data_IF_172561866613
#
_entry.id   IF_172561866613
#
_cell.length_a   1.000
_cell.length_b   1.000
_cell.length_c   1.000
_cell.angle_alpha   90.00
_cell.angle_beta   90.00
_cell.angle_gamma   90.00
#
_symmetry.space_group_name_H-M   'P 1'
#
loop_
_entity.id
_entity.type
_entity.pdbx_description
1 polymer ?
#
# COMPACT_ATOMS: atom_id res chain seq x y z
N UNK A 1 28.40 1.78 -28.79
CA UNK A 1 28.45 2.73 -27.24
C UNK A 1 26.68 2.47 -26.95
N UNK A 2 25.55 2.76 -27.60
CA UNK A 2 24.55 2.71 -27.24
C UNK A 2 23.83 0.60 -26.87
N UNK A 3 23.93 0.14 -27.45
CA UNK A 3 23.99 -1.48 -27.69
C UNK A 3 24.70 -1.99 -26.51
N UNK A 4 25.41 -1.39 -25.95
CA UNK A 4 26.33 -1.46 -24.56
C UNK A 4 25.64 -1.03 -23.33
N UNK A 5 25.03 0.05 -23.57
CA UNK A 5 23.93 0.36 -22.61
C UNK A 5 22.41 -0.03 -22.57
N UNK A 6 22.26 -0.60 -23.72
CA UNK A 6 21.22 -0.94 -23.53
C UNK A 6 21.06 -2.68 -23.19
N UNK A 7 22.48 -3.19 -23.12
CA UNK A 7 22.43 -4.57 -22.88
C UNK A 7 22.86 -4.38 -21.21
N UNK A 8 23.72 -3.28 -20.32
CA UNK A 8 23.82 -3.03 -18.94
C UNK A 8 21.99 -2.56 -18.34
N UNK A 9 21.49 -1.98 -19.06
CA UNK A 9 19.92 -1.67 -18.10
C UNK A 9 19.19 -3.13 -18.10
N UNK A 10 19.14 -3.61 -18.82
CA UNK A 10 18.65 -5.38 -19.12
C UNK A 10 19.25 -5.66 -17.56
N UNK A 11 20.48 -5.66 -17.77
CA UNK A 11 21.04 -6.72 -17.01
C UNK A 11 20.83 -6.09 -15.32
N UNK A 12 20.78 -4.99 -15.39
CA UNK A 12 20.61 -3.80 -13.77
C UNK A 12 19.16 -4.66 -14.22
N UNK A 13 17.91 -4.46 -14.67
CA UNK A 13 16.90 -4.43 -14.26
C UNK A 13 16.45 -6.52 -13.81
N UNK A 14 17.43 -6.87 -14.37
CA UNK A 14 17.42 -8.53 -14.21
C UNK A 14 17.85 -8.86 -12.42
N UNK A 15 19.38 -8.22 -12.42
CA UNK A 15 19.02 -7.94 -11.08
C UNK A 15 18.64 -7.31 -9.68
N UNK A 16 17.78 -6.21 -9.78
CA UNK A 16 17.22 -5.82 -9.29
C UNK A 16 15.92 -6.85 -9.31
N UNK A 17 15.77 -7.06 -9.98
CA UNK A 17 14.02 -8.55 -10.17
C UNK A 17 14.28 -9.63 -9.12
N UNK A 18 15.74 -9.97 -9.23
CA UNK A 18 16.41 -11.31 -8.61
C UNK A 18 16.61 -11.95 -7.56
N UNK A 19 16.96 -10.03 -7.10
CA UNK A 19 17.21 -9.81 -5.15
C UNK A 19 16.74 -9.04 -4.69
N UNK A 20 15.91 -7.66 -5.04
CA UNK A 20 15.46 -6.67 -4.18
C UNK A 20 14.32 -7.14 -4.54
N UNK A 21 13.34 -7.54 -5.29
CA UNK A 21 12.40 -7.92 -5.31
C UNK A 21 11.63 -8.78 -3.93
N UNK A 22 12.65 -10.24 -4.34
CA UNK A 22 12.30 -11.26 -3.45
C UNK A 22 12.73 -10.57 -2.32
N UNK A 23 13.39 -9.87 -1.52
CA UNK A 23 14.00 -9.48 -0.43
C UNK A 23 12.93 -8.47 0.58
N UNK A 24 12.16 -7.57 -0.41
CA UNK A 24 10.69 -6.51 -0.49
C UNK A 24 9.72 -7.27 -0.09
N UNK A 25 9.51 -8.60 -1.16
CA UNK A 25 8.66 -10.07 -0.48
C UNK A 25 8.62 -10.04 0.73
N UNK A 26 10.36 -10.72 1.36
CA UNK A 26 9.93 -11.27 2.57
C UNK A 26 9.60 -10.84 3.79
N UNK A 27 10.43 -9.02 3.66
CA UNK A 27 10.43 -8.39 4.56
C UNK A 27 8.58 -8.27 4.78
N UNK A 28 8.26 -7.91 3.61
CA UNK A 28 6.49 -7.21 3.71
C UNK A 28 5.65 -8.35 3.85
N UNK A 29 5.87 -9.70 3.75
CA UNK A 29 5.28 -10.69 4.34
C UNK A 29 5.51 -10.64 5.73
N UNK A 30 6.81 -10.72 6.36
CA UNK A 30 6.98 -11.02 7.79
C UNK A 30 6.85 -9.69 8.49
N UNK A 31 6.83 -8.22 8.01
CA UNK A 31 6.45 -7.53 8.78
C UNK A 31 4.82 -7.72 8.54
N UNK A 32 4.43 -7.56 7.81
CA UNK A 32 2.50 -8.01 7.71
C UNK A 32 2.26 -8.80 8.84
N UNK A 33 2.51 -10.24 8.69
CA UNK A 33 2.54 -11.32 9.61
C UNK A 33 2.36 -10.47 11.17
N UNK A 34 3.05 -9.64 11.20
CA UNK A 34 3.63 -9.55 12.90
C UNK A 34 2.51 -8.31 13.02
N UNK A 35 2.42 -7.45 12.52
CA UNK A 35 1.10 -7.00 12.51
C UNK A 35 -0.22 -7.73 12.75
N UNK A 36 -0.44 -8.81 12.32
CA UNK A 36 -1.34 -9.35 12.19
C UNK A 36 -1.34 -9.95 14.04
N UNK A 37 -0.43 -10.68 13.99
CA UNK A 37 -0.10 -11.24 15.49
C UNK A 37 -0.37 -10.18 16.72
N UNK A 38 0.25 -8.86 16.41
CA UNK A 38 -0.28 -7.96 17.65
C UNK A 38 -1.57 -7.07 17.56
N UNK A 39 -1.79 -7.40 16.31
CA UNK A 39 -3.09 -6.40 16.54
C UNK A 39 -4.39 -7.39 16.84
N UNK A 40 -4.13 -8.38 16.53
CA UNK A 40 -5.25 -9.78 17.20
C UNK A 40 -4.86 -10.01 18.87
N UNK A 41 -3.76 -9.16 19.61
CA UNK A 41 -3.96 -8.88 20.62
C UNK A 41 -5.27 -8.73 21.57
N UNK A 42 -5.51 -8.71 22.80
CA UNK A 42 -6.74 -8.33 23.63
C UNK A 42 -6.95 -6.65 23.85
N UNK A 43 -5.50 -6.01 23.73
CA UNK A 43 -5.21 -4.77 23.95
C UNK A 43 -5.19 -4.40 23.29
N UNK A 44 -5.22 -4.62 21.53
CA UNK A 44 -5.54 -3.52 20.44
C UNK A 44 -6.74 -4.24 19.64
N UNK A 45 -7.44 -5.18 20.36
CA UNK A 45 -8.43 -5.26 19.87
C UNK A 45 -9.87 -4.70 20.77
N UNK A 46 -9.24 -4.27 21.85
CA UNK A 46 -10.50 -3.13 22.26
C UNK A 46 -10.75 -1.68 21.46
N UNK A 47 -9.61 -1.34 20.21
CA UNK A 47 -9.77 -0.65 19.70
C UNK A 47 -10.05 -0.70 18.52
N UNK A 48 -11.23 0.06 18.12
CA UNK A 48 -11.95 0.10 16.46
C UNK A 48 -10.73 0.26 15.76
N UNK A 49 -9.77 1.37 15.90
CA UNK A 49 -8.94 1.56 14.59
C UNK A 49 -7.70 -0.06 14.20
N UNK A 50 -7.67 -0.32 15.64
CA UNK A 50 -7.03 -1.47 15.37
C UNK A 50 -7.80 -2.58 14.07
N UNK A 51 -8.49 -2.75 13.99
CA UNK A 51 -9.49 -3.27 13.05
C UNK A 51 -8.95 -3.19 11.80
N UNK A 52 -8.77 -1.60 11.54
CA UNK A 52 -8.57 -1.25 9.61
C UNK A 52 -7.05 -1.25 9.87
N UNK A 53 -6.02 -1.58 10.86
CA UNK A 53 -4.69 -1.49 10.36
C UNK A 53 -4.53 -3.01 10.40
N UNK A 54 -5.90 -4.20 11.10
CA UNK A 54 -5.26 -5.83 10.67
C UNK A 54 -5.94 -5.73 9.06
N UNK A 55 -7.21 -5.49 8.86
CA UNK A 55 -7.43 -5.47 7.58
C UNK A 55 -6.90 -5.19 6.27
N UNK A 56 -5.94 -4.28 6.64
CA UNK A 56 -4.93 -3.46 6.05
C UNK A 56 -3.73 -4.62 5.81
N UNK A 57 -3.39 -5.26 6.80
CA UNK A 57 -2.14 -6.51 6.65
C UNK A 57 -2.89 -7.26 6.30
N UNK A 58 -3.68 -8.07 6.64
CA UNK A 58 -4.52 -8.92 5.36
C UNK A 58 -4.35 -8.84 4.30
N UNK A 59 -5.18 -6.87 3.61
CA UNK A 59 -5.12 -6.99 2.42
C UNK A 59 -3.63 -6.58 1.80
N UNK A 60 -2.81 -6.05 2.32
CA UNK A 60 -1.27 -6.11 2.07
C UNK A 60 -0.82 -7.61 1.93
N UNK A 61 -0.96 -8.81 2.60
CA UNK A 61 -0.81 -10.03 2.38
C UNK A 61 -1.04 -10.68 1.39
N UNK A 62 -2.17 -10.24 1.06
CA UNK A 62 -2.92 -10.84 -0.37
C UNK A 62 -2.47 -10.23 -1.67
N UNK A 63 -2.10 -8.79 -1.04
CA UNK A 63 -1.29 -8.08 -1.93
C UNK A 63 0.14 -8.51 -2.52
N UNK A 64 0.78 -9.16 -1.67
CA UNK A 64 2.15 -9.53 -1.73
C UNK A 64 2.23 -11.03 -2.72
N UNK A 65 0.95 -11.66 -2.27
CA UNK A 65 0.79 -13.33 -2.78
C UNK A 65 0.34 -13.19 -4.27
N UNK A 66 -0.38 -11.73 -4.51
CA UNK A 66 -1.36 -12.15 -5.71
C UNK A 66 -0.56 -11.12 -6.95
N UNK A 67 -0.05 -9.47 -6.42
CA UNK A 67 1.10 -8.68 -7.28
C UNK A 67 2.43 -9.21 -6.92
N UNK A 68 3.11 -9.40 -6.15
CA UNK A 68 4.54 -9.34 -6.02
C UNK A 68 5.10 -10.65 -6.18
N UNK A 69 4.31 -11.73 -5.89
CA UNK A 69 4.72 -13.09 -6.27
C UNK A 69 4.85 -13.16 -7.82
N UNK A 70 3.58 -12.88 -8.26
CA UNK A 70 3.49 -13.36 -9.71
C UNK A 70 4.24 -12.80 -10.64
N UNK A 71 4.79 -11.44 -10.44
CA UNK A 71 5.57 -10.56 -10.39
C UNK A 71 6.64 -10.99 -10.42
N UNK A 72 7.54 -11.17 -9.50
CA UNK A 72 9.02 -12.07 -8.66
C UNK A 72 9.24 -13.34 -9.55
N UNK A 73 8.41 -14.32 -9.89
CA UNK A 73 8.03 -15.35 -10.85
C UNK A 73 8.24 -15.20 -12.02
N UNK A 74 7.52 -14.17 -12.88
CA UNK A 74 7.64 -14.10 -13.89
C UNK A 74 9.05 -12.81 -14.50
N UNK A 75 9.23 -11.86 -14.15
CA UNK A 75 10.04 -10.86 -14.20
C UNK A 75 11.27 -11.20 -14.11
N UNK A 76 11.36 -11.72 -12.43
CA UNK A 76 12.66 -12.02 -11.89
C UNK A 76 13.38 -13.24 -12.55
N UNK A 77 12.57 -14.50 -12.17
CA UNK A 77 12.58 -16.13 -12.57
C UNK A 77 12.47 -16.32 -13.64
N UNK A 78 11.87 -15.71 -14.63
CA UNK A 78 11.48 -16.13 -16.09
C UNK A 78 10.55 -17.30 -16.06
N UNK A 79 9.79 -17.69 -14.67
CA UNK A 79 8.54 -18.93 -14.67
C UNK A 79 7.52 -18.58 -15.15
N UNK A 80 7.15 -19.17 -16.25
CA UNK A 80 5.80 -18.88 -17.20
C UNK A 80 4.89 -19.48 -15.86
N UNK A 81 3.91 -18.86 -15.51
CA UNK A 81 2.77 -19.50 -14.86
C UNK A 81 1.36 -19.68 -16.09
N UNK A 82 1.21 -21.40 -15.81
CA UNK A 82 0.56 -21.64 -16.53
C UNK A 82 -0.92 -20.79 -16.72
N UNK A 83 -1.13 -20.83 -17.69
CA UNK A 83 -2.50 -19.70 -18.64
C UNK A 83 -2.09 -18.19 -18.24
N UNK A 84 -0.65 -17.89 -17.96
CA UNK A 84 -0.88 -16.32 -17.92
C UNK A 84 -0.79 -15.49 -18.90
N UNK A 85 -0.84 -16.39 -20.14
CA UNK A 85 -1.05 -16.20 -21.58
C UNK A 85 -2.99 -16.30 -22.28
N UNK A 86 -3.33 -15.97 -20.70
CA UNK A 86 -4.77 -15.51 -21.24
C UNK A 86 -5.23 -14.03 -21.36
N UNK A 87 -6.40 -13.73 -22.00
CA UNK A 87 -6.74 -12.78 -21.70
C UNK A 87 -7.80 -12.82 -20.22
N UNK A 88 -8.38 -13.88 -20.24
CA UNK A 88 -8.67 -13.73 -18.82
C UNK A 88 -7.77 -13.07 -17.41
N UNK A 89 -6.65 -14.23 -17.35
CA UNK A 89 -5.66 -13.81 -16.63
C UNK A 89 -5.17 -12.70 -16.69
N UNK A 90 -4.61 -12.07 -17.39
CA UNK A 90 -4.47 -10.45 -17.95
C UNK A 90 -5.44 -9.54 -17.12
N UNK A 91 -6.78 -9.85 -18.15
CA UNK A 91 -7.85 -8.81 -16.94
C UNK A 91 -8.12 -9.07 -15.34
N UNK A 92 -8.01 -10.43 -15.09
CA UNK A 92 -8.28 -10.55 -13.94
C UNK A 92 -7.13 -10.01 -12.73
N UNK A 93 -5.98 -10.21 -13.04
CA UNK A 93 -4.87 -10.23 -12.32
C UNK A 93 -4.61 -8.42 -12.68
N UNK A 94 -4.44 -7.58 -13.23
CA UNK A 94 -4.64 -6.14 -13.67
C UNK A 94 -5.84 -5.50 -12.50
N UNK A 95 -6.84 -6.32 -12.91
CA UNK A 95 -8.37 -5.63 -11.87
C UNK A 95 -8.36 -6.12 -10.45
N UNK A 96 -7.91 -7.22 -9.74
CA UNK A 96 -7.07 -8.00 -8.64
C UNK A 96 -6.07 -6.74 -8.09
N UNK A 97 -5.02 -6.62 -9.33
CA UNK A 97 -3.80 -5.63 -8.40
C UNK A 97 -4.55 -4.34 -8.07
N UNK A 98 -5.15 -3.52 -9.09
CA UNK A 98 -5.63 -2.76 -8.88
C UNK A 98 -6.44 -2.10 -7.64
N UNK A 99 -7.68 -3.66 -7.49
CA UNK A 99 -8.81 -3.22 -6.39
C UNK A 99 -7.93 -3.30 -4.95
N UNK A 100 -6.90 -4.35 -4.73
CA UNK A 100 -6.24 -4.64 -3.72
C UNK A 100 -5.07 -3.29 -3.07
N UNK A 101 -4.72 -2.87 -4.26
CA UNK A 101 -3.81 -1.78 -3.86
C UNK A 101 -5.12 0.00 -3.36
N UNK A 102 -5.85 -0.01 -3.68
CA UNK A 102 -6.75 1.00 -3.17
C UNK A 102 -6.95 0.80 -1.80
N UNK A 103 -7.65 -0.66 -1.76
CA UNK A 103 -8.70 -1.08 -0.24
C UNK A 103 -7.83 -0.39 0.82
N UNK A 104 -6.40 -0.84 0.83
CA UNK A 104 -5.50 -0.68 2.20
C UNK A 104 -4.90 0.79 2.29
N UNK A 105 -5.30 1.84 1.62
CA UNK A 105 -4.80 3.30 1.37
C UNK A 105 -6.16 3.60 2.15
N UNK A 106 -7.58 3.43 1.61
CA UNK A 106 -9.07 3.55 2.55
C UNK A 106 -8.88 3.15 3.56
N UNK A 107 -8.43 2.01 4.13
CA UNK A 107 -8.15 1.63 5.37
C UNK A 107 -7.69 2.47 6.46
N UNK A 108 -6.40 2.93 5.74
CA UNK A 108 -5.29 3.87 6.60
C UNK A 108 -6.27 5.10 6.80
N UNK A 109 -7.32 5.91 5.56
CA UNK A 109 -7.83 6.72 5.85
C UNK A 109 -9.36 6.81 6.91
N UNK A 110 -9.99 5.48 6.76
CA UNK A 110 -10.68 5.39 8.01
C UNK A 110 -10.11 5.58 9.49
N UNK A 111 -8.90 4.48 9.29
CA UNK A 111 -8.30 4.70 10.74
C UNK A 111 -7.62 6.01 11.08
N UNK A 112 -7.52 6.74 10.21
CA UNK A 112 -7.33 8.22 10.74
C UNK A 112 -8.71 8.73 10.89
N UNK A 113 -10.00 8.99 10.30
CA UNK A 113 -10.86 9.52 10.87
C UNK A 113 -11.65 8.70 12.12
N UNK A 114 -11.27 7.66 12.59
CA UNK A 114 -11.57 7.25 14.08
C UNK A 114 -10.43 7.45 14.95
N UNK A 115 -9.23 7.57 14.53
CA UNK A 115 -8.36 8.87 15.37
C UNK A 115 -8.79 10.02 15.75
N UNK A 116 -9.18 10.94 14.67
CA UNK A 116 -9.81 12.14 14.51
C UNK A 116 -11.48 12.29 15.72
N UNK A 117 -11.95 11.12 15.57
CA UNK A 117 -13.01 11.25 16.34
C UNK A 117 -12.79 10.91 17.72
N UNK A 118 -11.89 9.90 18.01
CA UNK A 118 -11.32 9.75 19.22
C UNK A 118 -10.57 10.64 20.51
N UNK A 119 -10.67 11.77 19.70
CA UNK A 119 -10.01 12.95 20.13
C UNK A 119 -11.36 14.00 19.93
N UNK A 120 -12.06 13.95 19.87
CA UNK A 120 -13.56 14.63 19.53
C UNK A 120 -14.08 14.33 20.88
N UNK A 121 -14.59 15.71 21.69
CA UNK A 121 -15.43 16.09 22.88
C UNK A 121 -16.53 15.83 23.08
N UNK A 122 -17.16 15.78 21.76
CA UNK A 122 -19.15 14.99 22.01
C UNK A 122 -18.74 13.40 22.43
N UNK A 123 -19.00 12.83 23.24
CA UNK A 123 -19.24 11.54 23.59
C UNK A 123 -19.80 10.60 23.27
N UNK A 124 -20.99 11.11 22.21
CA UNK A 124 -21.65 10.35 21.58
C UNK A 124 -21.30 10.16 20.41
N UNK A 125 -20.48 11.08 19.66
CA UNK A 125 -20.01 11.38 18.13
C UNK A 125 -18.73 9.99 18.31
N UNK A 126 -18.01 9.58 19.59
CA UNK A 126 -16.91 9.29 19.32
C UNK A 126 -17.42 8.10 19.80
N UNK A 127 -18.48 7.69 20.76
CA UNK A 127 -18.81 5.98 20.88
C UNK A 127 -19.22 5.39 19.68
N UNK A 128 -20.25 6.30 19.02
CA UNK A 128 -20.80 5.95 17.82
C UNK A 128 -20.07 5.36 16.46
N UNK A 129 -18.96 6.55 16.30
CA UNK A 129 -18.02 6.15 15.18
C UNK A 129 -16.87 5.41 15.39
N UNK A 130 -16.23 5.25 16.71
CA UNK A 130 -14.87 4.20 17.15
C UNK A 130 -15.81 3.23 17.81
N UNK A 131 -17.08 2.49 17.56
CA UNK A 131 -17.36 0.99 17.45
C UNK A 131 -17.14 -0.08 16.52
N UNK A 132 -16.93 -0.93 17.39
CA UNK A 132 -16.32 -1.70 15.98
C UNK A 132 -17.73 -2.55 15.08
N UNK A 133 -18.82 -2.12 15.31
CA UNK A 133 -19.60 -2.40 14.37
C UNK A 133 -19.51 -1.68 13.07
N UNK A 134 -19.33 0.06 13.49
CA UNK A 134 -18.48 0.77 12.70
C UNK A 134 -17.75 0.80 11.18
N UNK A 135 -16.79 0.07 12.15
CA UNK A 135 -15.59 -0.31 11.78
C UNK A 135 -15.74 -1.72 11.03
N UNK A 136 -16.78 -2.79 10.92
CA UNK A 136 -16.44 -3.80 10.19
C UNK A 136 -17.61 -3.18 9.03
N UNK A 137 -18.92 -2.08 9.41
CA UNK A 137 -19.18 -1.45 8.36
C UNK A 137 -18.84 -0.70 7.34
N UNK A 138 -17.99 0.15 7.91
CA UNK A 138 -16.82 0.98 6.73
C UNK A 138 -15.92 -0.29 6.08
N UNK A 139 -15.33 -1.14 7.07
CA UNK A 139 -14.04 -2.20 5.97
C UNK A 139 -15.36 -2.83 4.64
N UNK A 140 -16.58 -3.66 4.93
CA UNK A 140 -17.12 -4.37 4.33
C UNK A 140 -17.38 -3.28 2.66
N UNK A 141 -18.22 -2.41 3.10
CA UNK A 141 -18.32 -1.18 2.22
C UNK A 141 -17.02 -0.64 1.15
N UNK A 142 -15.84 -0.60 1.58
CA UNK A 142 -14.47 0.07 1.04
C UNK A 142 -14.30 -1.08 0.46
N UNK A 143 -14.53 -2.53 0.98
CA UNK A 143 -14.10 -3.64 -0.24
C UNK A 143 -14.91 -3.72 -1.35
N UNK A 144 -16.71 -3.75 -1.00
CA UNK A 144 -17.18 -3.42 -1.96
C UNK A 144 -17.12 -2.66 -3.04
N UNK A 145 -17.12 -1.30 -2.16
CA UNK A 145 -17.02 -0.04 -3.43
C UNK A 145 -15.80 -0.21 -4.05
N UNK A 146 -14.95 -0.89 -3.41
CA UNK A 146 -12.98 -0.89 -4.35
C UNK A 146 -13.31 -1.84 -5.25
N UNK A 147 -13.90 -2.70 -4.95
CA UNK A 147 -14.79 -3.90 -6.21
C UNK A 147 -15.40 -3.47 -7.30
N UNK A 148 -16.57 -2.62 -6.63
CA UNK A 148 -17.17 -2.02 -7.81
C UNK A 148 -16.68 -1.18 -8.67
N UNK A 149 -15.76 -0.24 -7.84
CA UNK A 149 -15.18 1.14 -8.91
C UNK A 149 -14.39 0.36 -9.59
N UNK A 150 -13.56 -0.38 -9.51
CA UNK A 150 -12.10 -1.03 -10.34
C UNK A 150 -13.08 -1.99 -11.42
N UNK A 151 -14.27 -2.33 -11.65
CA UNK A 151 -15.12 -3.15 -12.27
C UNK A 151 -14.18 -3.22 -14.12
N UNK A 152 -14.60 -1.96 -14.32
CA UNK A 152 -14.07 -1.44 -15.46
C UNK A 152 -13.02 -2.07 -16.34
N UNK A 153 -11.68 -2.16 -15.65
CA UNK A 153 -10.94 -2.81 -15.92
C UNK A 153 -10.79 -3.95 -16.54
N UNK A 154 -11.94 -4.63 -16.50
CA UNK A 154 -12.07 -6.30 -17.11
C UNK A 154 -12.22 -5.98 -18.40
N UNK A 155 -12.96 -5.02 -18.81
CA UNK A 155 -13.52 -4.63 -19.75
C UNK A 155 -12.27 -3.93 -20.44
N UNK A 156 -11.56 -3.27 -20.42
CA UNK A 156 -10.50 -2.41 -21.17
C UNK A 156 -9.23 -3.51 -21.39
N UNK A 157 -8.88 -4.10 -20.56
CA UNK A 157 -7.47 -4.79 -20.56
C UNK A 157 -7.69 -5.91 -21.38
N UNK A 158 -6.98 -5.41 -22.36
CA UNK A 158 -6.25 -7.45 -23.20
C UNK A 158 -4.83 -7.91 -23.00
N UNK A 159 -4.62 -8.96 -23.65
CA UNK A 159 -3.48 -8.80 -24.60
C UNK A 159 -3.68 -8.25 -25.61
N UNK A 160 -2.26 -7.42 -25.94
CA UNK A 160 -1.83 -7.37 -27.15
C UNK A 160 -0.88 -7.80 -28.04
N UNK A 161 -0.52 -7.69 -28.89
CA UNK A 161 1.02 -7.82 -29.88
C UNK A 161 1.67 -6.62 -29.92
N UNK A 162 2.48 -6.24 -29.53
CA UNK A 162 3.54 -5.35 -29.59
C UNK A 162 4.57 -5.91 -30.58
N UNK A 163 5.05 -5.46 -31.40
CA UNK A 163 6.69 -5.76 -32.19
C UNK A 163 7.52 -4.28 -32.11
N UNK A 164 8.68 -5.44 -31.58
CA UNK A 164 9.82 -4.18 -31.46
C UNK A 164 10.28 -3.63 -32.45
N UNK A 165 11.30 -2.62 -32.60
CA UNK A 165 12.30 -1.90 -33.77
C UNK A 165 12.94 -3.11 -34.26
N UNK A 166 13.20 -4.37 -33.69
CA UNK A 166 14.07 -5.73 -33.81
C UNK A 166 13.07 -6.83 -34.32
N UNK A 167 11.64 -6.53 -34.49
CA UNK A 167 10.55 -7.42 -35.34
C UNK A 167 10.36 -8.54 -34.33
N UNK A 168 10.87 -8.64 -32.85
CA UNK A 168 10.15 -9.28 -32.05
C UNK A 168 8.81 -9.08 -31.16
N UNK A 169 8.14 -10.08 -31.56
CA UNK A 169 6.67 -9.72 -30.92
C UNK A 169 6.86 -10.00 -29.77
N UNK A 170 6.24 -9.28 -28.58
CA UNK A 170 6.03 -9.57 -27.46
C UNK A 170 4.40 -8.82 -26.82
N UNK A 171 3.92 -10.24 -25.62
CA UNK A 171 2.58 -9.84 -25.65
C UNK A 171 2.43 -9.27 -24.46
N UNK A 172 2.44 -7.75 -24.40
CA UNK A 172 1.53 -7.15 -23.08
C UNK A 172 0.17 -6.82 -22.38
N UNK A 173 0.20 -6.87 -21.43
CA UNK A 173 -1.10 -6.77 -21.24
C UNK A 173 -1.63 -5.27 -20.74
N UNK A 174 -2.30 -4.81 -22.11
CA UNK A 174 -2.61 -3.24 -21.61
C UNK A 174 -4.29 -2.93 -22.45
N UNK A 175 -3.99 -1.60 -22.38
CA UNK A 175 -6.03 -1.39 -23.26
C UNK A 175 -5.35 -1.05 -25.05
N UNK A 176 -6.39 -0.91 -25.92
CA UNK A 176 -5.97 -0.22 -27.08
C UNK A 176 -6.84 0.98 -26.94
N UNK A 177 -7.67 1.17 -26.06
CA UNK A 177 -8.79 2.48 -25.97
C UNK A 177 -7.98 3.14 -25.18
N UNK A 178 -7.32 4.31 -25.94
CA UNK A 178 -6.57 5.07 -25.18
C UNK A 178 -7.29 6.34 -24.84
N UNK A 179 -8.49 6.97 -24.90
CA UNK A 179 -8.77 7.41 -23.98
C UNK A 179 -9.39 6.91 -22.29
N UNK A 180 -9.52 5.36 -22.55
CA UNK A 180 -9.52 4.64 -21.26
C UNK A 180 -7.96 4.89 -20.43
N UNK A 181 -6.66 4.95 -21.44
CA UNK A 181 -5.64 4.83 -20.59
C UNK A 181 -5.16 6.19 -19.98
N UNK A 182 -5.75 7.28 -20.41
CA UNK A 182 -5.63 8.89 -19.91
C UNK A 182 -6.88 8.50 -19.00
N UNK A 183 -7.91 8.35 -18.60
CA UNK A 183 -8.73 8.18 -17.57
C UNK A 183 -8.18 7.32 -16.34
N UNK A 184 -7.56 6.47 -16.84
CA UNK A 184 -6.91 5.30 -15.92
C UNK A 184 -6.01 5.86 -15.03
N UNK A 185 -5.05 6.78 -16.11
CA UNK A 185 -3.49 7.30 -15.36
C UNK A 185 -4.33 8.21 -14.76
N UNK A 186 -5.25 9.30 -14.90
CA UNK A 186 -5.52 10.43 -14.29
C UNK A 186 -6.31 9.87 -13.19
N UNK A 187 -7.10 8.86 -13.01
CA UNK A 187 -7.82 8.01 -12.09
C UNK A 187 -6.97 7.79 -10.94
N UNK A 188 -5.76 6.87 -11.38
CA UNK A 188 -4.63 6.20 -10.30
C UNK A 188 -3.88 7.68 -9.77
N UNK A 189 -3.72 8.77 -10.35
CA UNK A 189 -3.06 9.83 -9.64
C UNK A 189 -4.04 10.63 -9.10
N UNK A 190 -5.06 10.61 -8.96
CA UNK A 190 -6.01 11.07 -7.94
C UNK A 190 -6.38 10.31 -6.67
N UNK A 191 -6.66 8.99 -7.17
CA UNK A 191 -7.91 8.40 -6.18
C UNK A 191 -6.36 7.35 -5.57
N UNK A 192 -5.13 7.02 -6.18
CA UNK A 192 -4.07 6.55 -5.05
C UNK A 192 -2.95 7.74 -4.45
N UNK A 193 -2.72 8.29 -5.26
CA UNK A 193 -1.44 9.00 -4.96
C UNK A 193 -1.59 10.60 -4.01
N UNK A 194 -2.56 11.22 -5.10
CA UNK A 194 -3.28 12.67 -4.05
C UNK A 194 -3.95 12.70 -2.74
N UNK A 195 -5.27 12.08 -3.63
CA UNK A 195 -6.24 11.96 -2.33
C UNK A 195 -6.04 11.15 -1.20
N UNK A 196 -5.63 10.44 -0.93
CA UNK A 196 -4.93 9.49 0.37
C UNK A 196 -4.46 10.34 1.30
N UNK A 197 -3.36 10.89 0.55
CA UNK A 197 -2.55 11.59 1.31
C UNK A 197 -3.42 12.51 1.89
N UNK A 198 -4.06 13.54 1.31
CA UNK A 198 -4.87 14.80 1.00
C UNK A 198 -6.02 15.13 2.16
N UNK A 199 -6.68 13.90 1.81
CA UNK A 199 -7.45 13.75 3.14
C UNK A 199 -6.86 12.86 4.87
N UNK A 200 -5.73 12.29 4.71
CA UNK A 200 -4.83 11.63 5.90
C UNK A 200 -4.71 12.99 6.57
N UNK A 201 -3.92 14.10 5.58
CA UNK A 201 -2.91 15.30 6.12
C UNK A 201 -4.26 16.02 6.92
N UNK A 202 -5.51 16.15 5.88
CA UNK A 202 -6.40 17.05 6.34
C UNK A 202 -6.94 16.72 7.87
N UNK A 203 -7.71 15.45 8.00
CA UNK A 203 -7.67 14.51 9.54
C UNK A 203 -6.30 14.48 10.41
N UNK A 204 -5.47 14.50 9.75
CA UNK A 204 -4.30 14.19 10.81
C UNK A 204 -4.27 16.14 11.53
N UNK A 205 -4.21 17.02 10.74
CA UNK A 205 -4.16 18.33 11.04
C UNK A 205 -5.56 18.75 12.08
N UNK A 206 -7.17 18.53 11.55
CA UNK A 206 -7.98 18.33 12.25
C UNK A 206 -7.86 17.48 14.12
N UNK A 207 -7.09 16.61 13.94
CA UNK A 207 -7.00 15.73 15.40
C UNK A 207 -6.08 16.25 15.82
N UNK A 208 -4.92 17.28 15.97
CA UNK A 208 -3.94 18.05 16.15
C UNK A 208 -4.65 19.36 16.93
N UNK A 209 -5.56 19.54 15.80
CA UNK A 209 -6.51 20.90 16.80
C UNK A 209 -6.80 20.38 17.87
N UNK A 210 -7.78 19.24 17.71
CA UNK A 210 -8.99 18.39 18.72
C UNK A 210 -7.89 18.30 19.84
N UNK A 211 -7.02 17.82 19.82
CA UNK A 211 -5.42 17.39 20.94
C UNK A 211 -5.28 18.74 21.35
N UNK A 212 -4.75 19.69 20.92
CA UNK A 212 -4.54 21.38 21.22
C UNK A 212 -5.94 21.78 21.99
N UNK A 213 -6.92 21.84 21.74
CA UNK A 213 -7.96 22.26 22.25
C UNK A 213 -8.08 21.57 23.38
N UNK A 214 -8.17 20.61 23.40
CA UNK A 214 -8.29 19.42 24.53
C UNK A 214 -7.34 20.01 25.87
N UNK A 215 -6.20 20.22 25.19
CA UNK A 215 -4.64 20.44 26.32
C UNK A 215 -4.84 21.83 26.88
N UNK A 216 -6.07 22.95 26.19
CA UNK A 216 -6.07 24.21 27.27
C UNK A 216 -7.41 24.17 27.65
N UNK A 217 -8.66 23.22 27.60
CA UNK A 217 -9.60 23.26 28.64
C UNK A 217 -9.10 22.40 29.97
N UNK A 218 -7.94 21.35 30.02
CA UNK A 218 -7.92 20.81 30.77
C UNK A 218 -6.50 21.21 31.91
N UNK A 219 -7.05 22.41 32.43
CA UNK A 219 -5.96 23.30 33.98
C UNK A 219 -6.94 22.60 34.88
N UNK A 220 -6.18 21.35 35.15
CA UNK A 220 -6.30 20.82 36.77
C UNK A 220 -6.03 19.24 36.92
N UNK A 221 -4.80 19.11 37.91
CA UNK A 221 -4.80 17.95 39.01
C UNK A 221 -5.41 16.61 38.28
N UNK A 222 -5.16 15.68 37.40
CA UNK A 222 -5.68 14.84 37.40
C UNK A 222 -4.16 13.91 36.55
N UNK A 223 -3.34 13.00 36.96
CA UNK A 223 -2.26 11.99 36.80
C UNK A 223 -2.68 10.76 35.75
N UNK A 224 -4.04 10.28 35.44
CA UNK A 224 -4.55 9.61 34.50
C UNK A 224 -4.51 9.88 32.76
N UNK A 225 -4.57 11.22 32.91
CA UNK A 225 -4.86 11.57 31.83
C UNK A 225 -3.13 11.52 30.85
N UNK A 226 -2.24 11.43 32.04
CA UNK A 226 -1.01 11.26 31.05
C UNK A 226 -0.01 10.28 30.18
N UNK A 227 -1.31 9.30 30.47
CA UNK A 227 -0.66 7.99 30.07
C UNK A 227 -2.13 7.87 28.86
N UNK A 228 -3.49 8.08 28.49
CA UNK A 228 -3.97 8.14 27.39
C UNK A 228 -3.43 9.34 26.96
N UNK A 229 -2.82 10.86 26.76
CA UNK A 229 -1.88 11.40 26.22
C UNK A 229 -1.04 11.18 25.91
N UNK A 230 0.17 10.31 26.39
CA UNK A 230 1.59 9.99 25.50
C UNK A 230 1.05 8.99 24.45
N UNK A 231 -0.44 7.64 24.88
CA UNK A 231 -0.82 7.30 23.68
C UNK A 231 -1.11 7.48 22.62
N UNK A 232 -2.38 8.57 22.27
CA UNK A 232 -2.66 9.35 21.67
C UNK A 232 -1.21 10.29 20.70
N UNK A 233 -0.41 11.09 21.24
CA UNK A 233 0.48 11.50 20.66
C UNK A 233 1.42 10.33 19.66
N UNK A 234 1.90 9.15 20.22
CA UNK A 234 2.51 8.32 19.65
C UNK A 234 1.46 7.84 18.26
N UNK A 235 0.26 7.70 18.39
CA UNK A 235 -0.26 7.37 17.33
C UNK A 235 -0.68 8.06 15.99
N UNK A 236 -0.93 9.66 16.83
CA UNK A 236 -0.43 10.67 15.38
C UNK A 236 0.72 10.97 14.71
N UNK A 237 1.92 10.52 15.42
CA UNK A 237 3.31 10.54 14.95
C UNK A 237 3.62 9.69 13.73
N UNK A 238 2.68 7.93 14.39
CA UNK A 238 2.99 7.50 13.68
C UNK A 238 2.30 7.26 12.48
N UNK A 239 1.14 7.53 11.93
CA UNK A 239 -0.58 8.44 10.95
C UNK A 239 0.72 9.75 10.07
N UNK A 240 1.52 10.73 10.82
CA UNK A 240 2.47 11.54 9.88
C UNK A 240 2.97 10.76 9.57
N UNK A 241 4.15 10.03 9.90
CA UNK A 241 5.27 9.12 9.19
C UNK A 241 4.51 8.24 8.28
N UNK A 242 3.50 7.21 8.36
CA UNK A 242 2.70 7.07 7.48
C UNK A 242 2.21 7.42 5.86
N UNK A 243 1.72 8.89 6.17
CA UNK A 243 1.34 9.25 5.36
C UNK A 243 2.33 9.68 4.16
N UNK A 244 3.85 10.04 5.14
CA UNK A 244 4.72 10.98 4.23
C UNK A 244 5.57 10.26 3.55
N UNK A 245 5.51 8.84 4.43
CA UNK A 245 5.74 7.88 3.31
C UNK A 245 5.20 7.17 2.26
N UNK A 246 4.06 7.25 2.44
CA UNK A 246 3.14 7.24 1.45
C UNK A 246 3.06 7.85 0.17
N UNK A 247 3.48 8.93 0.48
CA UNK A 247 3.37 9.98 -0.55
C UNK A 247 4.71 10.08 -1.21
N UNK A 248 5.93 9.55 -0.65
CA UNK A 248 7.30 9.57 -1.32
C UNK A 248 7.85 8.33 -2.09
N UNK A 249 6.91 7.47 -1.59
CA UNK A 249 6.90 5.83 -2.18
C UNK A 249 5.55 5.43 -3.28
N UNK A 250 4.29 6.16 -3.46
CA UNK A 250 3.55 5.91 -4.42
C UNK A 250 3.63 6.75 -5.44
N UNK A 251 3.74 8.34 -5.21
CA UNK A 251 4.39 9.24 -5.95
C UNK A 251 4.90 8.69 -7.55
N UNK A 252 6.59 8.56 -7.13
CA UNK A 252 7.11 8.17 -8.70
C UNK A 252 6.47 7.26 -9.59
N UNK A 253 5.48 5.94 -8.98
CA UNK A 253 4.44 5.82 -9.61
C UNK A 253 4.00 5.86 -10.81
N UNK A 254 2.65 7.02 -10.00
CA UNK A 254 2.21 8.09 -11.03
C UNK A 254 2.15 8.40 -11.84
N UNK A 255 3.45 9.32 -11.55
CA UNK A 255 4.16 10.25 -12.28
C UNK A 255 4.63 9.58 -13.78
N UNK A 256 4.95 8.25 -13.16
CA UNK A 256 5.45 7.43 -14.09
C UNK A 256 4.48 7.06 -15.11
N UNK A 257 3.24 6.69 -15.20
CA UNK A 257 2.14 6.56 -15.62
C UNK A 257 1.91 7.73 -16.54
N UNK A 258 1.84 9.32 -16.08
CA UNK A 258 1.67 10.57 -16.57
C UNK A 258 3.04 10.54 -17.55
N UNK A 259 3.70 10.62 -17.29
CA UNK A 259 5.22 10.48 -18.46
C UNK A 259 5.10 9.58 -19.67
N UNK A 260 4.58 7.78 -19.20
CA UNK A 260 3.86 7.31 -20.53
C UNK A 260 3.01 7.32 -20.92
N UNK A 261 1.67 8.15 -20.74
CA UNK A 261 1.07 8.69 -21.21
C UNK A 261 0.86 9.78 -22.41
N UNK A 262 1.80 10.75 -22.04
CA UNK A 262 2.31 12.08 -22.63
C UNK A 262 3.49 11.36 -24.08
N UNK A 263 4.08 10.92 -23.71
CA UNK A 263 5.04 10.03 -24.45
C UNK A 263 4.68 9.06 -25.21
N UNK A 264 3.38 8.30 -24.99
CA UNK A 264 3.29 7.53 -26.57
C UNK A 264 2.50 8.13 -27.59
N UNK A 265 1.77 9.69 -26.94
CA UNK A 265 0.98 10.55 -27.60
C UNK A 265 2.11 11.09 -29.14
N UNK A 266 3.38 11.51 -28.48
CA UNK A 266 4.32 12.03 -28.96
C UNK A 266 5.59 11.13 -30.11
N UNK A 267 5.46 9.83 -29.51
CA UNK A 267 6.17 8.97 -30.58
C UNK A 267 5.32 8.10 -31.17
N UNK A 268 5.65 7.50 -32.73
CA UNK A 268 4.44 6.28 -33.06
C UNK A 268 5.41 4.97 -32.35
N UNK A 269 6.44 5.05 -32.67
CA UNK A 269 7.55 4.13 -31.90
C UNK A 269 9.06 4.76 -31.92
N UNK A 270 8.57 3.90 -30.08
CA UNK A 270 9.92 4.63 -29.52
C UNK A 270 11.38 3.81 -29.22
N UNK A 271 12.68 4.65 -29.14
CA UNK A 271 13.53 4.30 -29.88
C UNK A 271 13.78 2.93 -28.37
N UNK A 272 14.31 1.49 -28.67
CA UNK A 272 14.73 0.38 -27.96
C UNK A 272 15.48 1.12 -27.18
N UNK A 273 16.68 1.91 -26.93
CA UNK A 273 17.59 2.12 -25.55
C UNK A 273 16.01 3.16 -24.43
N UNK A 274 15.39 3.76 -25.38
CA UNK A 274 14.06 4.34 -24.20
C UNK A 274 12.95 3.28 -23.66
N UNK A 275 12.62 2.70 -24.18
CA UNK A 275 12.12 1.21 -23.87
C UNK A 275 12.80 0.42 -22.93
N UNK A 276 13.84 0.34 -22.94
CA UNK A 276 14.79 -0.51 -21.39
C UNK A 276 14.67 0.81 -20.67
N UNK A 277 15.23 1.61 -20.68
CA UNK A 277 14.94 2.49 -19.76
C UNK A 277 13.64 3.23 -18.83
N UNK A 278 12.80 2.92 -19.61
CA UNK A 278 11.37 3.33 -19.48
C UNK A 278 11.40 1.73 -18.07
N UNK A 279 11.37 0.95 -19.04
CA UNK A 279 11.62 -0.80 -18.22
C UNK A 279 11.95 -0.74 -16.96
N UNK A 280 13.07 -0.39 -16.49
CA UNK A 280 13.79 -0.24 -15.51
C UNK A 280 13.38 0.51 -14.61
N UNK A 281 12.82 2.24 -15.03
CA UNK A 281 11.91 3.21 -14.08
C UNK A 281 11.17 2.12 -13.54
N UNK A 282 10.37 1.58 -14.74
CA UNK A 282 9.16 1.20 -13.84
C UNK A 282 9.77 0.02 -12.72
N UNK A 283 10.60 -0.76 -12.91
CA UNK A 283 10.83 -2.07 -11.98
C UNK A 283 10.98 -0.74 -10.80
N UNK A 284 12.10 -0.06 -10.55
CA UNK A 284 12.46 1.26 -9.58
C UNK A 284 11.09 1.52 -8.83
N UNK A 285 10.02 2.41 -9.20
CA UNK A 285 8.84 2.85 -8.74
C UNK A 285 7.83 1.90 -8.21
N UNK A 286 7.57 0.84 -9.11
CA UNK A 286 6.99 -0.72 -8.89
C UNK A 286 7.76 -1.28 -6.87
N UNK A 287 9.14 -0.95 -7.65
CA UNK A 287 9.36 -1.73 -6.14
C UNK A 287 9.19 -0.44 -5.06
N UNK A 288 9.30 0.69 -5.19
CA UNK A 288 8.88 1.86 -4.10
C UNK A 288 7.58 1.65 -3.73
N UNK A 289 6.78 1.17 -4.86
CA UNK A 289 4.85 1.31 -4.36
C UNK A 289 4.90 -0.01 -3.58
N UNK A 290 5.40 -0.86 -3.51
CA UNK A 290 5.22 -2.06 -3.06
C UNK A 290 5.92 -1.93 -1.39
N UNK A 291 7.03 -1.48 -1.40
CA UNK A 291 8.02 -1.18 -0.25
C UNK A 291 6.85 -0.47 1.04
N UNK A 292 5.94 0.63 0.65
CA UNK A 292 4.87 1.23 1.19
C UNK A 292 4.02 0.35 1.74
N UNK A 293 4.11 -0.83 1.40
CA UNK A 293 2.77 -1.54 2.25
C UNK A 293 3.56 -2.33 2.49
N UNK A 294 5.01 -2.63 2.93
CA UNK A 294 5.45 -3.28 3.67
C UNK A 294 6.05 -2.47 4.75
N UNK A 295 6.03 -0.89 5.10
CA UNK A 295 6.43 0.14 6.16
C UNK A 295 5.72 -0.51 6.74
N UNK A 296 4.15 -0.21 7.25
CA UNK A 296 3.95 -0.20 8.18
C UNK A 296 3.92 -0.66 9.47
N UNK A 297 4.28 -2.27 9.38
CA UNK A 297 4.92 -2.62 11.07
C UNK A 297 6.09 -2.07 11.20
N UNK A 298 7.11 -1.68 10.51
CA UNK A 298 8.38 -1.28 10.67
C UNK A 298 7.73 0.63 11.49
N UNK A 299 7.50 1.29 10.64
CA UNK A 299 7.32 2.21 11.49
C UNK A 299 6.36 1.68 12.28
N UNK A 300 5.46 1.54 12.97
CA UNK A 300 4.85 1.06 14.35
C UNK A 300 5.55 0.76 15.05
N UNK A 301 6.51 -0.23 14.98
CA UNK A 301 7.83 -0.56 15.39
C UNK A 301 8.65 0.56 16.21
N UNK A 302 8.74 1.33 15.20
CA UNK A 302 10.09 2.86 15.31
C UNK A 302 9.50 4.32 16.37
N UNK A 303 7.99 3.98 15.81
CA UNK A 303 7.52 5.44 16.37
C UNK A 303 6.11 4.60 17.38
N UNK A 304 5.61 3.53 18.03
CA UNK A 304 4.92 3.50 19.19
C UNK A 304 5.24 2.51 20.03
N UNK A 305 6.07 2.97 21.13
CA UNK A 305 5.74 2.30 22.35
C UNK A 305 5.10 1.72 22.77
N UNK A 306 3.98 1.56 22.64
CA UNK A 306 2.87 0.74 23.17
C UNK A 306 2.76 -0.75 22.18
N UNK A 307 3.33 -0.26 20.76
CA UNK A 307 3.50 -2.06 19.76
C UNK A 307 4.73 -1.90 19.87
N UNK A 308 5.58 -1.89 20.24
CA UNK A 308 7.17 -2.60 20.26
C UNK A 308 6.59 -3.34 21.78
N UNK A 309 6.37 -2.77 22.78
CA UNK A 309 6.01 -3.50 24.16
C UNK A 309 5.35 -4.72 24.06
N UNK A 310 4.17 -4.48 22.89
CA UNK A 310 3.44 -6.05 22.97
C UNK A 310 4.28 -6.95 21.70
N UNK A 311 5.37 -6.19 21.17
CA UNK A 311 6.09 -7.14 20.43
C UNK A 311 7.26 -8.16 21.45
N UNK A 312 7.73 -6.95 22.52
CA UNK A 312 8.66 -7.72 23.17
C UNK A 312 7.93 -9.15 24.10
N UNK A 313 6.38 -8.54 24.53
CA UNK A 313 6.10 -9.53 25.46
C UNK A 313 5.85 -10.72 24.03
N UNK A 314 5.52 -10.73 23.15
CA UNK A 314 4.84 -12.08 22.23
C UNK A 314 6.38 -12.73 22.30
N UNK A 315 7.77 -11.92 21.94
CA UNK A 315 9.09 -12.65 22.09
C UNK A 315 9.38 -13.16 23.14
N UNK A 316 8.85 -12.82 24.33
CA UNK A 316 9.08 -13.23 25.93
C UNK A 316 8.58 -14.52 25.89
N UNK A 317 7.06 -14.28 25.86
CA UNK A 317 6.25 -15.41 26.27
C UNK A 317 6.86 -16.66 24.60
N UNK A 318 7.27 -16.17 23.31
CA UNK A 318 8.25 -16.86 22.48
C UNK A 318 8.74 -18.05 23.35
N UNK A 319 9.93 -17.02 24.11
CA UNK A 319 11.07 -17.50 24.53
C UNK A 319 10.67 -18.34 25.76
N UNK A 320 9.81 -18.20 26.32
CA UNK A 320 9.41 -18.90 27.45
C UNK A 320 8.80 -20.56 27.13
N UNK A 321 8.11 -20.15 25.99
CA UNK A 321 7.46 -21.97 25.77
C UNK A 321 8.49 -22.69 24.87
N UNK A 322 9.64 -22.27 24.67
CA UNK A 322 10.90 -22.81 24.14
C UNK A 322 11.55 -23.40 24.98
N UNK A 323 12.06 -22.73 26.21
CA UNK A 323 12.49 -23.11 27.52
C UNK A 323 11.57 -24.49 28.20
N UNK A 324 10.35 -24.48 28.22
CA UNK A 324 9.56 -25.58 28.73
C UNK A 324 9.68 -26.53 27.55
N UNK A 325 10.41 -26.82 26.49
CA UNK A 325 10.28 -27.59 25.35
C UNK A 325 11.87 -28.44 25.52
N UNK A 326 12.83 -27.54 25.75
CA UNK A 326 14.27 -27.96 26.25
C UNK A 326 14.57 -27.92 27.62
#
# INVERSE_FOLDING_TARGET
>A
MILLLVKRLEWSSIILNRWIVPITFLTGIIGNLFNLIIFTRKDFLKQSCSLYFLSASINNIIMYLTGLLTRMLSDGFQVNIPGSNSNMYCQIRIYLVYTIFAISNWFLIFASVDRFYSTNQSALKRQYVCSKRMAFKLICLTIIGCILIHIHIIVYYKYLYYVNLYNKQTLICTSDNRIYIIFLSLFMLIFYSLLPPLLMLLIGFLTLNNVRKSRRQINSNRMPTLIIRRGKNQLIKTLTVQITLLVILTSPHSFYWIYVMITTDKYSIKPSIIQEYEKFILNIVRILLYINYGCPFYIHMSVSKKFRNEFIKIIDEIKRYFRYLY
#
